data_IF_940621272363
#
_entry.id   IF_940621272363
#
_cell.length_a   1.000
_cell.length_b   1.000
_cell.length_c   1.000
_cell.angle_alpha   90.00
_cell.angle_beta   90.00
_cell.angle_gamma   90.00
#
_symmetry.space_group_name_H-M   'P 1'
#
loop_
_entity.id
_entity.type
_entity.pdbx_description
1 polymer ?
#
# COMPACT_ATOMS: atom_id res chain seq x y z
N UNK A 1 -9.46 -4.41 -8.84
CA UNK A 1 -10.27 -4.55 -8.55
C UNK A 1 -11.26 -5.88 -8.83
N UNK A 2 -11.93 -6.76 -9.79
CA UNK A 2 -12.40 -7.47 -10.21
C UNK A 2 -11.49 -8.74 -10.19
N UNK A 3 -10.36 -8.78 -10.51
CA UNK A 3 -9.41 -10.08 -10.18
C UNK A 3 -9.20 -10.56 -8.98
N UNK A 4 -8.80 -9.94 -8.47
CA UNK A 4 -8.72 -9.46 -6.32
C UNK A 4 -10.66 -10.32 -6.06
N UNK A 5 -11.38 -9.93 -6.38
CA UNK A 5 -12.47 -9.96 -6.18
C UNK A 5 -13.12 -11.57 -6.55
N UNK A 6 -13.00 -11.73 -8.00
CA UNK A 6 -13.00 -13.06 -8.09
C UNK A 6 -12.03 -14.22 -7.34
N UNK A 7 -10.79 -14.09 -6.96
CA UNK A 7 -10.15 -14.82 -6.88
C UNK A 7 -10.44 -15.06 -5.40
N UNK A 8 -10.97 -14.55 -4.62
CA UNK A 8 -11.41 -14.15 -3.05
C UNK A 8 -13.03 -15.11 -3.45
N UNK A 9 -13.88 -14.75 -4.13
CA UNK A 9 -14.88 -15.71 -4.22
C UNK A 9 -14.75 -16.80 -5.16
N UNK A 10 -13.89 -17.05 -5.57
CA UNK A 10 -13.36 -18.47 -6.35
C UNK A 10 -12.56 -19.68 -5.26
N UNK A 11 -12.04 -18.76 -3.84
CA UNK A 11 -11.58 -19.29 -3.12
C UNK A 11 -12.72 -19.88 -1.95
N UNK A 12 -13.92 -19.01 -1.93
CA UNK A 12 -14.81 -19.27 -1.35
C UNK A 12 -15.97 -19.97 -1.81
N UNK A 13 -16.07 -20.73 -2.37
CA UNK A 13 -17.30 -21.89 -3.58
C UNK A 13 -16.48 -22.46 -3.91
N UNK A 14 -14.87 -22.44 -3.95
CA UNK A 14 -14.28 -24.17 -3.91
C UNK A 14 -14.64 -25.21 -2.94
N UNK A 15 -15.44 -26.35 -3.19
CA UNK A 15 -15.63 -27.09 -2.51
C UNK A 15 -14.27 -28.13 -1.59
N UNK A 16 -13.72 -28.36 -0.70
CA UNK A 16 -13.19 -29.63 -0.31
C UNK A 16 -11.64 -30.01 -0.41
N UNK A 17 -10.53 -28.79 -0.74
CA UNK A 17 -9.19 -28.96 -0.56
C UNK A 17 -8.32 -27.54 0.39
N UNK A 18 -8.95 -26.92 0.58
CA UNK A 18 -8.63 -26.10 1.59
C UNK A 18 -8.52 -25.66 2.99
N UNK A 19 -7.65 -25.89 3.82
CA UNK A 19 -7.33 -25.34 5.27
C UNK A 19 -8.28 -24.29 5.44
N UNK A 20 -9.03 -24.53 6.36
CA UNK A 20 -10.24 -23.78 6.92
C UNK A 20 -9.55 -22.18 7.43
N UNK A 21 -8.40 -21.71 7.43
CA UNK A 21 -7.45 -20.57 7.93
C UNK A 21 -7.41 -19.63 6.65
N UNK A 22 -7.51 -20.34 5.28
CA UNK A 22 -7.02 -19.67 4.11
C UNK A 22 -8.73 -19.44 3.32
N UNK A 23 -9.78 -19.66 4.45
CA UNK A 23 -10.75 -19.45 3.65
C UNK A 23 -11.08 -17.86 4.43
N UNK A 24 -11.59 -16.94 3.12
CA UNK A 24 -11.90 -15.54 3.43
C UNK A 24 -13.17 -15.42 4.79
N UNK A 25 -14.06 -16.30 4.88
CA UNK A 25 -14.86 -16.49 5.89
C UNK A 25 -15.51 -15.21 5.81
N UNK A 26 -16.01 -14.22 4.58
CA UNK A 26 -16.79 -13.20 4.42
C UNK A 26 -18.17 -13.37 5.76
N UNK A 27 -18.10 -12.25 5.94
CA UNK A 27 -19.78 -11.97 7.02
C UNK A 27 -19.50 -12.64 8.07
N UNK A 28 -18.42 -13.70 8.17
CA UNK A 28 -19.15 -14.59 9.85
C UNK A 28 -18.37 -13.94 11.15
N UNK A 29 -17.67 -13.09 11.17
CA UNK A 29 -17.40 -12.07 12.22
C UNK A 29 -17.40 -11.10 12.44
N UNK A 30 -16.97 -10.33 11.20
CA UNK A 30 -17.18 -8.87 10.64
C UNK A 30 -18.01 -8.69 9.55
N UNK A 31 -18.14 -7.59 8.93
CA UNK A 31 -18.53 -7.64 7.47
C UNK A 31 -17.55 -7.42 6.87
N UNK A 32 -16.44 -8.18 6.71
CA UNK A 32 -15.65 -8.60 6.05
C UNK A 32 -14.84 -9.59 6.13
N UNK A 33 -13.11 -9.75 5.63
CA UNK A 33 -12.67 -10.81 6.00
C UNK A 33 -12.50 -11.34 7.04
N UNK A 34 -13.25 -12.47 7.63
CA UNK A 34 -13.12 -12.94 8.96
C UNK A 34 -11.74 -13.26 9.26
N UNK A 35 -10.52 -13.74 8.39
CA UNK A 35 -9.25 -14.03 8.59
C UNK A 35 -8.18 -13.31 8.24
N UNK A 36 -7.21 -12.80 8.75
CA UNK A 36 -6.00 -11.57 8.87
C UNK A 36 -5.11 -12.76 7.59
N UNK A 37 -5.18 -13.52 7.08
CA UNK A 37 -4.50 -14.83 6.27
C UNK A 37 -4.94 -13.87 4.81
N UNK A 38 -6.14 -14.29 4.64
CA UNK A 38 -6.95 -14.08 3.11
C UNK A 38 -6.60 -12.54 2.94
N UNK A 39 -7.14 -11.82 4.23
CA UNK A 39 -6.78 -10.09 3.49
C UNK A 39 -5.92 -9.73 3.38
N UNK A 40 -4.86 -10.10 4.06
CA UNK A 40 -3.10 -9.86 3.81
C UNK A 40 -2.97 -10.37 2.14
N UNK A 41 -3.35 -11.29 2.15
CA UNK A 41 -3.21 -12.14 0.61
C UNK A 41 -3.84 -10.95 -0.33
N UNK A 42 -4.90 -11.42 -0.46
CA UNK A 42 -5.82 -10.70 -1.73
C UNK A 42 -5.88 -9.42 -1.50
N UNK A 43 -5.92 -8.02 -0.54
CA UNK A 43 -6.08 -6.85 -0.14
C UNK A 43 -4.50 -6.41 0.27
N UNK A 44 -4.22 -7.08 0.91
CA UNK A 44 -2.90 -6.25 1.25
C UNK A 44 -1.36 -6.51 0.13
N UNK A 45 -1.29 -7.64 -0.49
CA UNK A 45 -0.60 -7.84 -1.70
C UNK A 45 -0.66 -7.33 -2.57
N UNK A 46 -1.48 -6.49 -3.64
CA UNK A 46 -1.88 -5.81 -4.48
C UNK A 46 -1.60 -4.04 -3.82
N UNK A 47 -1.96 -3.90 -2.78
CA UNK A 47 -1.86 -2.58 -2.13
C UNK A 47 -0.19 -2.40 -1.88
N UNK A 48 0.70 -3.83 -1.55
CA UNK A 48 2.11 -3.50 -1.31
C UNK A 48 2.53 -3.00 -2.27
N UNK A 49 2.21 -4.09 -3.95
CA UNK A 49 2.83 -3.65 -4.97
C UNK A 49 2.78 -2.32 -5.43
N UNK A 50 1.39 -1.77 -5.59
CA UNK A 50 1.40 0.10 -5.71
C UNK A 50 2.29 0.89 -4.90
N UNK A 51 2.52 0.59 -3.67
CA UNK A 51 3.49 0.96 -2.82
C UNK A 51 4.88 1.17 -2.92
N UNK A 52 5.47 0.31 -3.49
CA UNK A 52 6.62 -0.22 -3.60
C UNK A 52 7.15 -0.11 -5.03
N UNK A 53 5.65 0.35 -5.75
CA UNK A 53 6.27 1.22 -7.29
C UNK A 53 6.26 2.56 -6.88
N UNK A 54 5.13 3.31 -5.77
CA UNK A 54 5.32 4.48 -5.34
C UNK A 54 6.67 5.28 -4.78
N UNK A 55 7.29 3.93 -4.00
CA UNK A 55 8.32 4.78 -3.79
C UNK A 55 9.89 4.25 -4.63
N UNK A 56 9.59 3.61 -5.98
CA UNK A 56 10.34 3.92 -6.88
C UNK A 56 10.45 5.23 -7.24
N UNK A 57 9.24 5.34 -7.99
CA UNK A 57 8.80 6.67 -8.67
C UNK A 57 9.16 7.70 -7.97
N UNK A 58 8.97 7.71 -6.50
CA UNK A 58 9.63 8.91 -5.45
C UNK A 58 11.28 8.78 -5.58
N UNK A 59 11.76 8.01 -5.99
CA UNK A 59 13.06 7.92 -5.62
C UNK A 59 13.36 8.28 -7.05
N UNK A 60 13.03 8.08 -7.78
CA UNK A 60 13.24 8.47 -9.54
C UNK A 60 13.07 10.11 -9.74
N UNK A 61 12.06 10.43 -9.38
CA UNK A 61 11.69 11.78 -9.15
C UNK A 61 12.54 12.90 -8.41
N UNK A 62 12.89 12.05 -7.23
CA UNK A 62 13.47 12.92 -6.06
C UNK A 62 15.07 13.15 -7.21
N UNK A 63 16.13 11.69 -7.23
CA UNK A 63 17.11 11.68 -8.29
C UNK A 63 16.58 12.77 -9.44
N UNK A 64 15.67 12.66 -10.53
CA UNK A 64 15.68 14.18 -11.07
C UNK A 64 15.23 15.23 -10.92
N UNK A 65 14.66 15.82 -9.69
CA UNK A 65 14.95 16.70 -9.23
C UNK A 65 16.02 17.48 -9.10
N UNK A 66 16.89 16.08 -7.73
CA UNK A 66 18.31 16.59 -7.60
C UNK A 66 19.32 16.78 -8.37
N UNK A 67 19.06 16.15 -9.60
CA UNK A 67 19.75 16.34 -11.28
C UNK A 67 19.22 17.54 -11.92
N UNK A 68 18.55 17.94 -12.07
CA UNK A 68 18.02 18.86 -12.47
C UNK A 68 17.83 20.33 -12.03
N UNK A 69 17.91 19.78 -10.84
CA UNK A 69 18.47 21.15 -9.92
C UNK A 69 19.77 22.14 -10.17
N UNK A 70 20.90 21.07 -10.73
CA UNK A 70 22.38 21.92 -11.13
C UNK A 70 22.16 22.22 -12.60
N UNK A 71 21.24 21.75 -13.43
CA UNK A 71 21.00 22.24 -15.11
C UNK A 71 20.15 23.32 -15.19
N UNK A 72 18.84 23.23 -14.54
CA UNK A 72 17.97 23.70 -14.84
C UNK A 72 16.90 24.29 -13.84
N UNK A 73 17.81 25.77 -13.57
CA UNK A 73 17.08 26.98 -13.13
C UNK A 73 15.79 27.70 -13.69
N UNK A 74 15.52 26.81 -15.16
CA UNK A 74 15.20 27.88 -16.18
C UNK A 74 13.96 27.66 -16.93
N UNK A 75 13.43 26.67 -16.55
CA UNK A 75 11.68 26.37 -16.95
C UNK A 75 10.78 26.02 -16.43
N UNK A 76 10.42 25.60 -14.99
CA UNK A 76 9.45 24.90 -14.38
C UNK A 76 9.06 26.36 -13.27
N UNK A 77 7.82 27.16 -13.41
CA UNK A 77 7.27 28.35 -12.54
C UNK A 77 7.57 27.56 -11.12
N UNK A 78 7.84 28.37 -10.41
CA UNK A 78 8.03 28.60 -8.82
C UNK A 78 6.62 27.70 -8.56
N UNK A 79 5.32 27.84 -8.60
CA UNK A 79 4.01 27.59 -8.15
C UNK A 79 4.48 25.83 -8.85
N UNK A 80 4.38 25.56 -9.78
CA UNK A 80 4.53 24.10 -10.54
C UNK A 80 5.30 23.56 -9.58
N UNK A 81 6.21 24.01 -9.19
CA UNK A 81 7.14 22.81 -8.48
C UNK A 81 6.54 23.19 -7.02
N UNK A 82 5.66 23.72 -6.66
CA UNK A 82 5.25 24.29 -5.08
C UNK A 82 4.47 22.62 -5.35
N UNK A 83 3.13 23.13 -6.03
CA UNK A 83 1.92 22.16 -6.05
C UNK A 83 2.61 20.61 -6.45
N UNK A 84 3.91 20.34 -7.46
CA UNK A 84 4.55 18.71 -7.59
C UNK A 84 5.23 18.87 -6.08
N UNK A 85 6.13 19.65 -5.59
CA UNK A 85 6.40 18.96 -3.96
C UNK A 85 5.11 18.85 -2.90
N UNK A 86 4.13 19.07 -2.78
CA UNK A 86 3.27 19.34 -2.12
C UNK A 86 2.45 17.58 -2.57
N UNK A 87 1.90 17.81 -3.89
CA UNK A 87 1.79 15.82 -4.11
C UNK A 87 2.59 14.64 -4.30
N UNK A 88 3.58 14.70 -4.27
CA UNK A 88 4.74 14.50 -3.56
C UNK A 88 4.73 13.62 -2.10
N UNK A 89 4.49 15.14 -1.32
CA UNK A 89 4.97 14.81 -0.08
C UNK A 89 3.49 14.20 0.33
N UNK A 90 2.20 14.77 0.46
CA UNK A 90 1.61 13.34 0.46
C UNK A 90 1.21 12.02 0.09
N UNK A 91 1.71 11.54 -1.22
CA UNK A 91 1.94 10.53 -1.46
C UNK A 91 2.79 9.69 -0.95
N UNK A 92 3.61 10.63 -0.17
CA UNK A 92 4.99 9.56 0.62
C UNK A 92 4.06 9.25 1.99
N UNK A 93 3.64 10.41 2.66
CA UNK A 93 3.05 10.69 3.97
C UNK A 93 1.38 9.28 4.11
N UNK A 94 1.28 9.16 2.94
CA UNK A 94 -0.16 7.94 2.64
C UNK A 94 1.18 6.47 2.90
N UNK A 95 1.81 6.95 1.79
CA UNK A 95 2.70 5.61 1.07
C UNK A 95 3.10 4.74 2.51
N UNK A 96 4.88 6.09 3.10
CA UNK A 96 4.77 5.58 4.44
C UNK A 96 4.02 4.49 5.32
N UNK A 97 2.88 5.51 6.12
CA UNK A 97 2.24 4.92 6.74
C UNK A 97 1.85 3.90 6.39
N UNK A 98 0.95 3.28 5.35
CA UNK A 98 0.62 2.09 4.60
C UNK A 98 1.18 1.06 4.39
N UNK A 99 2.83 0.94 4.13
CA UNK A 99 3.77 -0.04 4.15
C UNK A 99 3.91 -0.14 5.51
N UNK A 100 4.25 0.88 6.21
CA UNK A 100 4.40 0.40 7.89
C UNK A 100 3.17 -0.76 8.88
N UNK A 101 1.83 -0.08 8.25
CA UNK A 101 0.65 -0.96 8.74
C UNK A 101 0.65 -2.22 8.15
N UNK A 102 1.18 -2.64 7.00
CA UNK A 102 0.84 -3.72 6.14
C UNK A 102 2.00 -4.45 7.18
N UNK A 103 3.60 -4.24 7.51
CA UNK A 103 4.91 -5.01 7.76
C UNK A 103 4.31 -5.27 9.46
N UNK A 104 3.43 -4.56 9.91
CA UNK A 104 2.70 -4.43 11.40
C UNK A 104 1.69 -6.38 11.22
N UNK A 105 1.48 -5.70 10.50
CA UNK A 105 0.25 -6.96 10.17
C UNK A 105 0.87 -8.43 10.26
N UNK A 106 2.09 -8.23 8.96
CA UNK A 106 2.56 -9.73 9.02
C UNK A 106 3.52 -9.91 9.44
N UNK A 107 4.36 -9.54 10.44
CA UNK A 107 5.57 -9.51 11.51
C UNK A 107 4.42 -9.96 12.91
N UNK A 108 3.27 -9.30 13.01
CA UNK A 108 2.46 -8.86 14.01
C UNK A 108 3.63 -8.32 15.31
N UNK A 109 4.19 -7.48 15.04
CA UNK A 109 4.98 -6.38 15.80
C UNK A 109 4.40 -5.21 15.89
N UNK A 110 3.88 -4.98 17.57
CA UNK A 110 3.39 -4.06 18.24
C UNK A 110 3.97 -2.48 17.98
N UNK A 111 5.76 -2.23 17.94
CA UNK A 111 5.82 -1.16 18.05
C UNK A 111 5.88 -0.29 16.43
N UNK A 112 5.63 -1.69 15.38
CA UNK A 112 5.18 -0.92 14.18
C UNK A 112 3.78 -0.37 13.95
N UNK A 113 2.78 -0.55 14.82
CA UNK A 113 1.47 -0.16 14.91
C UNK A 113 1.58 1.29 15.44
N UNK A 114 2.08 1.23 16.51
CA UNK A 114 2.52 2.53 17.23
C UNK A 114 3.01 3.25 16.22
N UNK A 115 4.35 3.40 15.10
CA UNK A 115 4.60 3.66 14.11
C UNK A 115 3.50 4.00 12.85
N UNK A 116 3.16 3.02 12.58
CA UNK A 116 1.30 3.85 11.81
C UNK A 116 0.41 4.60 12.71
N UNK A 117 0.25 4.21 13.43
CA UNK A 117 -0.51 5.43 13.97
C UNK A 117 -0.26 6.97 14.19
N UNK A 118 0.96 6.84 14.61
CA UNK A 118 1.84 8.29 14.20
C UNK A 118 2.12 8.67 12.60
N UNK A 119 2.03 7.89 11.72
CA UNK A 119 2.49 8.13 10.50
C UNK A 119 1.16 8.65 9.84
N UNK A 120 0.05 8.03 10.35
CA UNK A 120 -1.50 8.56 9.95
C UNK A 120 -2.45 9.57 10.86
#
# INVERSE_FOLDING_TARGET
PAVVVSGALWVEFTPASIDDSWRPAFGNYTCWFGHPKPLLAFFASPMAIIMTFNIIFFVSSARMIYSTTSTTKFTASATTQRDFRLYVRLSVVMGLAWTTGLIAATFNIEILWYMFIALN
#
